data_IF_595939638218
#
_entry.id   IF_595939638218
#
_cell.length_a   1.000
_cell.length_b   1.000
_cell.length_c   1.000
_cell.angle_alpha   90.00
_cell.angle_beta   90.00
_cell.angle_gamma   90.00
#
_symmetry.space_group_name_H-M   'P 1'
#
loop_
_entity.id
_entity.type
_entity.pdbx_description
1 polymer ?
#
# COMPACT_ATOMS: atom_id res chain seq x y z
N UNK A 1 5.14 14.07 10.09
CA UNK A 1 6.76 13.95 9.96
C UNK A 1 7.42 14.38 11.43
N UNK A 2 7.40 13.81 11.98
CA UNK A 2 8.65 14.21 13.49
C UNK A 2 9.77 14.58 12.67
N UNK A 3 9.64 15.92 13.04
CA UNK A 3 11.52 16.32 13.20
C UNK A 3 12.01 15.79 14.00
N UNK A 4 13.12 14.68 13.73
CA UNK A 4 13.98 14.07 14.64
C UNK A 4 15.10 14.91 14.37
N UNK A 5 15.95 15.36 15.53
CA UNK A 5 17.25 16.25 15.28
C UNK A 5 18.06 15.15 14.99
N UNK A 6 18.91 14.74 13.88
CA UNK A 6 19.68 13.72 13.66
C UNK A 6 20.96 13.86 14.89
N UNK A 7 21.69 13.46 15.38
CA UNK A 7 22.69 14.03 16.85
C UNK A 7 23.80 14.05 16.06
N UNK A 8 23.81 12.86 14.46
CA UNK A 8 25.37 12.68 14.24
C UNK A 8 25.36 13.06 12.38
N UNK A 9 25.85 13.07 11.69
CA UNK A 9 26.19 13.31 10.66
C UNK A 9 25.58 12.21 9.16
N UNK A 10 24.61 12.33 8.84
CA UNK A 10 23.64 11.96 8.13
C UNK A 10 23.53 11.71 6.57
N UNK A 11 23.38 11.02 5.88
CA UNK A 11 23.05 10.97 3.95
C UNK A 11 21.99 12.03 4.41
N UNK A 12 22.16 13.14 3.20
CA UNK A 12 21.65 14.28 2.59
C UNK A 12 21.96 14.32 1.22
N UNK A 13 20.99 15.58 0.67
CA UNK A 13 20.84 15.76 -1.03
C UNK A 13 22.29 15.98 -1.19
N UNK A 14 23.31 16.16 -0.93
CA UNK A 14 24.84 16.66 -1.38
C UNK A 14 25.60 15.31 -1.10
N UNK A 15 25.51 14.49 -0.05
CA UNK A 15 26.01 12.93 -0.29
C UNK A 15 25.67 12.09 -0.94
N UNK A 16 24.48 12.41 -1.18
CA UNK A 16 23.92 11.27 -2.21
C UNK A 16 24.14 11.67 -3.59
N UNK A 17 24.29 13.37 -3.62
CA UNK A 17 24.77 13.41 -5.40
C UNK A 17 26.46 13.26 -5.31
N UNK A 18 27.34 12.73 -4.28
CA UNK A 18 28.39 12.60 -4.51
C UNK A 18 28.66 11.01 -5.06
N UNK A 19 27.91 10.51 -4.40
CA UNK A 19 27.80 8.37 -4.51
C UNK A 19 27.33 8.23 -5.75
N UNK A 20 27.66 7.67 -6.18
CA UNK A 20 27.09 6.68 -7.83
C UNK A 20 26.14 5.33 -7.51
N UNK A 21 24.72 5.67 -6.64
CA UNK A 21 23.77 4.79 -6.53
C UNK A 21 22.51 4.31 -7.71
N UNK A 22 22.80 3.32 -7.63
CA UNK A 22 22.33 3.17 -8.94
C UNK A 22 21.34 1.76 -9.10
N UNK A 23 19.57 1.99 -9.15
CA UNK A 23 18.91 0.50 -8.56
C UNK A 23 18.45 0.41 -9.75
N UNK A 24 18.03 -1.18 -10.14
CA UNK A 24 16.79 -1.74 -10.69
C UNK A 24 15.48 -1.19 -10.36
N UNK A 25 14.33 -1.26 -11.08
CA UNK A 25 12.61 -1.41 -10.55
C UNK A 25 12.44 -2.80 -9.79
N UNK A 26 11.85 -2.17 -8.78
CA UNK A 26 11.06 -3.57 -7.85
C UNK A 26 10.48 -3.95 -8.93
N UNK A 27 11.09 -5.73 -8.62
CA UNK A 27 10.19 -6.85 -9.74
C UNK A 27 9.46 -7.46 -7.97
N UNK A 28 8.07 -7.25 -8.57
CA UNK A 28 6.96 -8.27 -7.44
C UNK A 28 6.89 -9.44 -8.34
N UNK A 29 6.45 -10.30 -7.74
CA UNK A 29 6.07 -11.80 -7.88
C UNK A 29 5.16 -12.49 -7.26
N UNK A 30 5.02 -13.69 -7.57
CA UNK A 30 4.60 -14.90 -6.40
C UNK A 30 4.57 -16.15 -6.84
N UNK A 31 4.65 -16.95 -6.11
CA UNK A 31 5.31 -18.74 -6.67
C UNK A 31 4.23 -19.28 -6.35
N UNK A 32 3.41 -20.15 -7.39
CA UNK A 32 2.35 -21.52 -6.97
C UNK A 32 3.05 -22.80 -6.39
N UNK A 33 1.89 -23.14 -6.12
CA UNK A 33 2.52 -24.62 -5.17
C UNK A 33 3.38 -25.65 -5.78
N UNK A 34 3.93 -25.48 -7.26
CA UNK A 34 5.07 -25.73 -8.40
C UNK A 34 6.36 -24.95 -7.87
N UNK A 35 6.42 -24.08 -7.53
CA UNK A 35 7.40 -22.89 -7.18
C UNK A 35 7.30 -22.12 -8.63
N UNK A 36 6.27 -22.27 -9.65
CA UNK A 36 6.54 -21.42 -10.70
C UNK A 36 6.69 -19.94 -10.79
N UNK A 37 7.44 -19.09 -10.81
CA UNK A 37 7.20 -17.80 -10.82
C UNK A 37 6.42 -16.94 -11.43
N UNK A 38 5.34 -15.94 -11.34
CA UNK A 38 4.81 -15.43 -12.06
C UNK A 38 4.98 -14.02 -11.38
N UNK A 39 5.10 -13.11 -12.38
CA UNK A 39 4.97 -11.69 -12.72
C UNK A 39 4.27 -10.64 -12.17
N UNK A 40 4.30 -9.79 -11.01
CA UNK A 40 3.55 -8.69 -10.79
C UNK A 40 3.49 -7.85 -11.18
N UNK A 41 2.84 -6.70 -11.44
CA UNK A 41 2.71 -5.36 -12.33
C UNK A 41 2.41 -4.20 -11.24
N UNK A 42 3.66 -3.56 -10.78
CA UNK A 42 3.15 -2.38 -9.59
C UNK A 42 2.61 -1.01 -10.80
N UNK A 43 1.23 -0.78 -10.85
CA UNK A 43 0.81 0.57 -11.37
C UNK A 43 0.55 1.74 -10.62
N UNK A 44 0.81 3.19 -10.48
CA UNK A 44 0.87 4.21 -9.95
C UNK A 44 -0.92 4.19 -9.82
N UNK A 45 -1.05 4.33 -8.65
CA UNK A 45 -2.98 4.26 -8.15
C UNK A 45 -3.65 5.32 -9.09
N UNK A 46 -3.08 6.76 -9.16
CA UNK A 46 -3.51 7.77 -10.22
C UNK A 46 -2.06 8.43 -10.64
N UNK A 47 -2.00 9.23 -11.42
CA UNK A 47 -1.34 9.90 -12.42
C UNK A 47 -0.40 10.93 -11.28
N UNK A 48 -0.70 11.20 -10.32
CA UNK A 48 0.03 11.96 -9.14
C UNK A 48 0.36 11.45 -7.61
N UNK A 49 0.13 9.96 -8.03
CA UNK A 49 0.19 9.35 -6.73
C UNK A 49 1.50 8.71 -6.71
N UNK A 50 2.49 8.68 -5.34
CA UNK A 50 3.73 8.18 -5.08
C UNK A 50 3.54 7.03 -4.25
N UNK A 51 1.99 6.49 -4.71
CA UNK A 51 1.85 4.47 -4.47
C UNK A 51 1.19 3.81 -5.57
N UNK A 52 2.30 2.60 -5.79
CA UNK A 52 1.83 2.02 -6.82
C UNK A 52 1.05 0.38 -6.52
N UNK A 53 0.04 0.19 -6.75
CA UNK A 53 -0.66 -0.78 -6.68
C UNK A 53 -0.66 -1.86 -7.53
N UNK A 54 -0.34 -3.12 -6.18
CA UNK A 54 0.26 -4.55 -7.44
C UNK A 54 -1.12 -5.03 -7.87
N UNK A 55 -1.06 -5.57 -9.08
CA UNK A 55 -2.03 -6.04 -10.05
C UNK A 55 -1.22 -7.62 -10.33
N UNK A 56 -1.74 -8.56 -10.71
CA UNK A 56 -1.69 -9.04 -11.81
C UNK A 56 -2.53 -9.57 -12.92
N UNK A 57 -1.95 -9.42 -13.91
CA UNK A 57 -2.66 -9.60 -15.44
C UNK A 57 -3.35 -10.21 -15.61
N UNK A 58 -3.45 -11.17 -15.29
CA UNK A 58 -4.59 -12.36 -15.40
C UNK A 58 -5.77 -12.54 -13.75
N UNK A 59 -5.66 -11.04 -12.78
CA UNK A 59 -6.04 -10.95 -11.97
C UNK A 59 -6.61 -12.66 -10.89
N UNK A 60 -5.65 -13.01 -10.96
CA UNK A 60 -5.38 -14.93 -9.92
C UNK A 60 -4.99 -13.90 -8.81
N UNK A 61 -3.90 -13.53 -8.98
CA UNK A 61 -2.98 -13.11 -7.59
C UNK A 61 -4.04 -12.19 -6.80
N UNK A 62 -4.03 -12.56 -5.42
CA UNK A 62 -4.71 -12.01 -4.03
C UNK A 62 -3.64 -12.52 -3.15
N UNK A 63 -3.36 -11.17 -2.09
CA UNK A 63 -2.39 -11.12 -1.36
C UNK A 63 -2.55 -12.21 0.18
N UNK A 64 -4.17 -12.51 0.11
CA UNK A 64 -4.84 -13.48 0.80
C UNK A 64 -4.55 -14.85 0.36
N UNK A 65 -4.52 -15.32 -0.68
CA UNK A 65 -4.17 -16.76 -0.69
C UNK A 65 -3.01 -16.75 -1.49
N UNK A 66 -2.08 -15.79 -1.60
CA UNK A 66 -0.87 -16.09 -2.44
C UNK A 66 0.65 -15.11 -1.83
N UNK A 67 1.25 -15.88 -1.47
CA UNK A 67 2.53 -15.07 -0.93
C UNK A 67 3.06 -13.48 -1.91
N UNK A 68 4.02 -12.82 -1.66
CA UNK A 68 4.32 -12.10 -1.94
C UNK A 68 5.95 -11.70 -2.06
N UNK A 69 6.70 -12.21 -3.42
CA UNK A 69 8.02 -12.30 -3.32
C UNK A 69 8.63 -10.41 -3.57
N UNK A 70 9.34 -10.16 -3.43
CA UNK A 70 10.19 -8.46 -4.08
C UNK A 70 11.85 -9.16 -4.32
N UNK A 71 12.68 -8.72 -5.86
CA UNK A 71 13.84 -9.03 -6.09
C UNK A 71 13.88 -7.74 -6.53
N UNK A 72 15.19 -7.21 -6.12
CA UNK A 72 16.06 -5.88 -6.40
C UNK A 72 17.11 -5.87 -6.63
N UNK A 73 17.69 -5.51 -8.01
CA UNK A 73 19.38 -5.18 -7.70
C UNK A 73 19.71 -4.08 -7.39
N UNK A 74 21.11 -3.93 -6.94
CA UNK A 74 21.43 -2.67 -5.82
C UNK A 74 22.95 -2.43 -6.61
N UNK A 75 23.41 -1.05 -7.53
CA UNK A 75 25.00 -1.20 -7.68
C UNK A 75 25.35 0.25 -6.89
N UNK A 76 25.89 0.11 -6.31
CA UNK A 76 26.90 1.41 -5.58
C UNK A 76 28.14 1.32 -5.58
N UNK A 77 28.72 2.91 -6.17
CA UNK A 77 29.95 3.13 -6.36
C UNK A 77 30.53 4.60 -6.10
N UNK A 78 32.02 4.96 -5.82
CA UNK A 78 32.14 5.75 -5.37
C UNK A 78 32.24 6.53 -4.50
N UNK A 79 31.60 5.54 -2.75
CA UNK A 79 31.18 5.50 -1.67
C UNK A 79 31.99 5.24 -0.64
N UNK A 80 33.32 5.89 -1.17
CA UNK A 80 34.93 6.39 -0.56
C UNK A 80 34.07 7.76 0.48
N UNK A 81 33.80 8.33 -0.20
CA UNK A 81 32.91 9.69 0.56
C UNK A 81 32.40 9.81 1.89
N UNK A 82 31.83 8.42 2.21
CA UNK A 82 31.28 8.18 3.29
C UNK A 82 31.78 8.19 4.75
N UNK A 83 32.95 7.56 4.30
CA UNK A 83 34.24 7.38 5.61
C UNK A 83 34.75 8.55 5.79
N UNK A 84 35.12 8.43 6.76
CA UNK A 84 36.68 9.38 7.21
C UNK A 84 35.75 10.61 8.07
N UNK A 85 36.78 11.67 8.56
CA UNK A 85 36.78 12.94 9.26
C UNK A 85 35.47 13.70 8.62
N UNK A 86 35.54 13.87 6.99
CA UNK A 86 34.73 14.32 6.31
C UNK A 86 32.93 13.66 6.04
N UNK A 87 32.94 12.57 6.13
CA UNK A 87 32.07 11.34 6.14
C UNK A 87 31.04 11.30 6.97
N UNK A 88 30.18 10.21 7.39
CA UNK A 88 29.30 10.07 8.01
C UNK A 88 29.33 8.95 8.81
N UNK A 89 30.18 8.09 8.52
CA UNK A 89 31.25 6.83 9.50
C UNK A 89 32.82 6.54 9.05
N UNK A 90 33.40 5.88 10.16
CA UNK A 90 34.70 5.76 10.65
C UNK A 90 35.01 5.73 9.24
N UNK A 91 36.45 5.55 9.47
CA UNK A 91 37.43 5.48 7.91
C UNK A 91 37.52 3.56 8.00
N UNK A 92 37.53 2.58 9.01
CA UNK A 92 37.57 1.31 9.04
C UNK A 92 36.09 1.01 9.68
N UNK A 93 35.32 1.33 9.85
CA UNK A 93 33.56 0.95 9.63
C UNK A 93 33.44 0.24 9.09
N UNK A 94 32.17 -0.57 8.86
CA UNK A 94 31.51 -1.46 7.78
C UNK A 94 30.32 -0.35 7.62
N UNK A 95 29.92 -0.31 6.29
CA UNK A 95 28.27 -0.16 6.35
C UNK A 95 27.70 -1.06 5.65
N UNK A 96 26.34 -1.18 6.24
CA UNK A 96 25.41 -2.34 5.35
C UNK A 96 24.48 -1.53 4.28
N UNK A 97 23.96 -2.17 3.34
CA UNK A 97 23.11 -1.66 2.49
C UNK A 97 21.63 -2.45 2.88
N UNK A 98 20.32 -1.62 3.78
CA UNK A 98 19.26 -2.86 4.28
C UNK A 98 18.03 -2.06 3.17
N UNK A 99 17.02 -2.64 3.28
CA UNK A 99 15.75 -2.40 3.35
C UNK A 99 14.70 -2.82 4.42
N UNK A 100 14.13 -1.86 4.72
CA UNK A 100 13.28 -1.53 6.21
C UNK A 100 12.14 -1.46 5.66
N UNK A 101 11.31 -2.66 5.77
CA UNK A 101 9.68 -2.22 5.17
C UNK A 101 8.55 -2.58 6.50
N UNK A 102 7.91 -1.80 5.87
CA UNK A 102 6.78 -1.39 7.27
C UNK A 102 5.30 -1.64 6.50
N UNK A 103 4.37 -2.32 7.20
CA UNK A 103 2.90 -2.13 6.62
C UNK A 103 2.30 -1.91 8.26
N UNK A 104 1.50 -0.99 8.18
CA UNK A 104 0.78 -0.25 8.92
C UNK A 104 -0.37 -1.06 9.01
N UNK A 105 -0.95 -1.28 8.46
CA UNK A 105 -2.23 -1.86 8.21
C UNK A 105 -2.19 -3.81 9.33
N UNK A 106 -1.20 -4.22 8.67
CA UNK A 106 -0.29 -5.55 9.29
C UNK A 106 0.23 -5.44 10.33
N UNK A 107 0.32 -3.77 11.46
CA UNK A 107 1.10 -4.16 12.22
C UNK A 107 2.70 -4.93 12.21
N UNK A 108 3.17 -5.06 11.12
CA UNK A 108 4.14 -5.31 10.98
C UNK A 108 5.56 -4.53 10.12
N UNK A 109 6.58 -5.13 10.73
CA UNK A 109 7.76 -4.34 10.17
C UNK A 109 8.86 -4.68 10.45
N UNK A 110 10.03 -4.80 9.11
CA UNK A 110 11.48 -5.64 9.37
C UNK A 110 12.76 -5.02 8.59
N UNK A 111 13.59 -5.55 8.53
CA UNK A 111 14.82 -5.27 7.57
C UNK A 111 15.30 -6.57 7.15
N UNK A 112 15.27 -6.36 5.45
CA UNK A 112 16.41 -7.14 4.22
C UNK A 112 17.65 -6.70 4.12
N UNK A 113 18.52 -7.14 5.24
CA UNK A 113 20.23 -7.09 4.76
C UNK A 113 20.20 -7.45 3.27
N UNK A 114 20.81 -5.89 2.50
CA UNK A 114 21.46 -6.69 0.85
C UNK A 114 22.89 -6.83 0.82
N UNK A 115 23.56 -6.15 1.67
CA UNK A 115 25.01 -6.04 1.39
C UNK A 115 25.78 -5.04 2.44
N UNK A 116 26.98 -5.45 2.81
CA UNK A 116 28.03 -4.60 3.19
C UNK A 116 29.18 -3.81 2.85
N UNK A 117 29.83 -2.82 2.80
CA UNK A 117 30.87 -2.48 2.08
C UNK A 117 31.35 -1.68 3.26
N UNK A 118 33.00 -1.48 2.95
CA UNK A 118 34.21 -1.02 3.73
C UNK A 118 34.79 0.14 2.90
N UNK A 119 35.45 0.79 3.16
CA UNK A 119 36.34 2.24 2.62
C UNK A 119 37.31 1.45 1.44
N UNK A 120 37.57 0.58 1.77
CA UNK A 120 38.67 -0.40 0.44
C UNK A 120 37.77 -0.86 -0.80
N UNK A 121 36.40 -1.22 -0.35
CA UNK A 121 35.86 -2.01 -1.70
C UNK A 121 35.58 -0.77 -2.83
N UNK A 122 35.61 -1.38 -3.84
CA UNK A 122 35.30 -0.31 -5.22
C UNK A 122 34.09 0.14 -5.79
N UNK A 123 33.15 -1.39 -5.43
CA UNK A 123 31.76 -1.58 -6.16
C UNK A 123 31.21 -2.26 -4.96
N UNK A 124 30.07 -2.21 -5.06
CA UNK A 124 28.70 -3.39 -4.18
C UNK A 124 28.06 -2.98 -5.50
N UNK A 125 27.70 -4.57 -5.90
CA UNK A 125 26.92 -4.97 -6.70
C UNK A 125 26.18 -6.14 -6.05
N UNK A 126 24.87 -6.10 -5.43
CA UNK A 126 24.02 -6.96 -4.85
C UNK A 126 22.68 -7.28 -4.80
N UNK A 127 21.72 -8.53 -5.13
CA UNK A 127 20.40 -8.71 -5.03
C UNK A 127 20.06 -8.73 -4.00
N UNK A 128 18.66 -7.87 -3.48
CA UNK A 128 17.77 -8.51 -2.30
C UNK A 128 16.41 -9.20 -2.84
N UNK A 129 16.53 -10.38 -2.07
CA UNK A 129 14.96 -10.85 -1.87
C UNK A 129 14.29 -11.28 -1.01
N UNK A 130 12.95 -11.07 -1.20
CA UNK A 130 12.15 -11.55 0.04
C UNK A 130 11.14 -11.81 -0.37
N UNK A 131 10.29 -13.02 0.41
CA UNK A 131 9.56 -14.01 0.20
C UNK A 131 8.91 -13.28 1.71
N UNK A 132 7.24 -12.67 1.30
CA UNK A 132 6.35 -12.73 2.70
C UNK A 132 5.33 -13.49 2.10
N UNK A 133 4.91 -13.96 3.07
CA UNK A 133 3.95 -15.22 3.65
C UNK A 133 2.78 -15.01 2.80
N UNK A 134 1.91 -15.72 3.14
CA UNK A 134 0.32 -16.14 2.67
C UNK A 134 -0.41 -15.02 3.57
N UNK A 135 -1.25 -13.85 3.40
CA UNK A 135 -1.99 -12.80 4.36
C UNK A 135 -1.07 -12.25 5.27
N UNK A 136 0.29 -12.19 5.05
CA UNK A 136 1.35 -11.45 5.80
C UNK A 136 1.05 -10.24 6.08
N UNK A 137 1.00 -9.69 4.49
CA UNK A 137 1.00 -8.27 4.71
C UNK A 137 -0.45 -7.67 3.75
N UNK A 138 -1.19 -6.92 4.21
CA UNK A 138 -2.08 -6.20 3.93
C UNK A 138 -2.09 -4.73 3.63
N UNK A 139 -2.97 -3.64 3.10
CA UNK A 139 -2.93 -1.90 2.49
C UNK A 139 -1.72 -1.74 2.04
N UNK A 140 -1.18 -0.55 2.76
CA UNK A 140 0.14 0.13 2.05
C UNK A 140 1.44 -0.46 2.87
N UNK A 141 2.35 -0.81 1.66
CA UNK A 141 3.64 -1.37 2.22
C UNK A 141 4.51 -0.35 1.90
N UNK A 142 5.21 0.47 2.41
CA UNK A 142 6.22 1.26 2.25
C UNK A 142 7.80 0.25 2.55
N UNK A 143 8.53 0.93 1.81
CA UNK A 143 9.75 0.44 1.44
C UNK A 143 11.04 1.02 1.43
N UNK A 144 11.90 1.46 2.41
CA UNK A 144 13.25 2.03 2.86
C UNK A 144 14.15 1.30 2.27
N UNK A 145 15.15 2.31 1.32
CA UNK A 145 16.31 1.93 1.18
C UNK A 145 17.27 2.09 2.02
N UNK A 146 18.09 2.00 3.39
CA UNK A 146 18.78 2.47 3.93
C UNK A 146 19.83 2.11 4.06
N UNK A 147 20.95 3.21 4.53
CA UNK A 147 22.58 2.67 4.81
C UNK A 147 22.28 2.81 6.37
N UNK A 148 23.39 1.61 7.11
CA UNK A 148 23.69 1.67 8.46
C UNK A 148 25.15 1.18 8.77
N UNK A 149 25.16 1.31 9.73
CA UNK A 149 26.45 0.63 10.47
C UNK A 149 26.49 -0.45 10.76
N UNK A 150 27.13 -1.45 9.83
CA UNK A 150 26.64 -2.89 9.59
C UNK A 150 28.29 -3.56 10.86
N UNK A 151 28.98 -3.18 11.02
CA UNK A 151 30.06 -3.11 12.03
C UNK A 151 30.56 -1.62 12.73
N UNK A 152 30.97 -1.33 13.59
CA UNK A 152 31.26 -0.50 14.24
C UNK A 152 32.78 -0.41 13.80
N UNK A 153 33.45 0.76 13.16
CA UNK A 153 34.90 1.20 13.68
C UNK A 153 35.48 1.79 15.34
N UNK A 154 36.96 2.11 14.64
CA UNK A 154 37.53 2.35 15.78
C UNK A 154 37.95 4.18 15.51
N UNK A 155 37.16 4.90 16.51
CA UNK A 155 37.12 6.20 15.76
C UNK A 155 38.47 7.14 16.15
N UNK A 156 39.07 7.73 15.13
CA UNK A 156 39.95 8.08 15.56
C UNK A 156 39.92 9.93 16.17
N UNK A 157 40.95 10.80 16.82
CA UNK A 157 39.98 12.27 17.61
C UNK A 157 39.54 13.24 16.39
N UNK A 158 39.46 12.86 15.44
CA UNK A 158 39.10 13.78 14.17
C UNK A 158 37.52 13.18 13.92
N UNK A 159 36.98 11.70 14.15
CA UNK A 159 36.17 11.06 14.11
C UNK A 159 34.96 10.87 15.15
N UNK A 160 35.02 11.24 16.35
CA UNK A 160 34.73 11.42 17.44
C UNK A 160 33.28 11.95 17.07
N UNK A 161 33.09 12.57 16.29
CA UNK A 161 31.51 13.54 16.31
C UNK A 161 31.05 12.31 15.66
N UNK A 162 31.13 10.83 14.73
CA UNK A 162 30.59 10.28 13.79
C UNK A 162 29.82 9.43 14.70
N UNK A 163 28.60 9.11 13.84
CA UNK A 163 28.00 7.71 14.12
C UNK A 163 28.78 6.25 14.25
N UNK A 164 28.72 5.75 15.11
CA UNK A 164 29.63 4.34 15.20
C UNK A 164 29.00 3.57 16.15
N UNK A 165 27.63 3.31 16.36
CA UNK A 165 26.68 2.16 16.97
C UNK A 165 26.38 1.36 16.05
N UNK A 166 25.90 0.16 16.11
CA UNK A 166 25.92 -1.14 15.32
C UNK A 166 24.35 -0.94 15.11
N UNK A 167 24.01 -1.14 13.85
CA UNK A 167 22.76 -1.25 13.81
C UNK A 167 21.95 0.56 13.43
N UNK A 168 23.26 1.72 13.74
CA UNK A 168 22.43 2.60 13.76
C UNK A 168 22.54 3.39 12.42
N UNK A 169 21.16 3.89 11.84
CA UNK A 169 20.95 4.20 10.37
C UNK A 169 21.70 5.63 9.84
N UNK A 170 22.41 5.74 9.01
CA UNK A 170 22.61 6.72 8.50
C UNK A 170 21.96 8.00 7.87
N UNK A 171 21.23 7.19 7.58
CA UNK A 171 19.77 7.82 6.39
C UNK A 171 19.06 6.97 5.40
N UNK A 172 18.46 7.65 4.59
CA UNK A 172 17.86 7.03 3.80
C UNK A 172 18.30 7.21 2.46
N UNK A 173 18.34 5.97 1.54
CA UNK A 173 18.39 6.32 0.12
C UNK A 173 17.45 6.38 -1.44
N UNK A 174 16.00 6.11 -0.71
CA UNK A 174 15.03 6.49 -1.32
C UNK A 174 13.51 5.35 -0.63
N UNK A 175 12.55 5.76 -0.86
CA UNK A 175 11.48 4.85 -0.09
C UNK A 175 10.58 4.83 -1.49
N UNK A 176 9.56 3.77 -1.39
CA UNK A 176 9.02 3.35 -2.52
C UNK A 176 7.69 2.58 -1.88
N UNK A 177 6.68 2.93 -2.30
CA UNK A 177 5.64 2.22 -1.03
C UNK A 177 4.31 1.90 -2.39
N UNK A 178 3.86 0.19 -2.18
CA UNK A 178 2.49 -0.45 -2.27
C UNK A 178 1.34 -0.37 -2.08
N UNK A 179 0.46 -0.84 -2.77
CA UNK A 179 -0.76 -0.61 -2.06
C UNK A 179 -1.35 -2.12 -2.76
N UNK A 180 -1.38 -3.32 -1.45
CA UNK A 180 -1.61 -4.70 -1.80
C UNK A 180 -2.98 -4.76 -2.20
N UNK A 181 -3.99 -3.99 -1.39
CA UNK A 181 -5.44 -4.13 -1.41
C UNK A 181 -5.84 -3.13 -2.90
N UNK A 182 -5.73 -4.03 -3.90
CA UNK A 182 -5.92 -3.53 -5.00
C UNK A 182 -7.06 -2.16 -5.61
N UNK A 183 -6.38 -1.56 -6.68
CA UNK A 183 -6.80 -0.53 -6.88
C UNK A 183 -8.47 -0.76 -7.32
N UNK A 184 -9.10 -2.04 -7.79
CA UNK A 184 -10.00 -2.35 -8.65
C UNK A 184 -11.16 -2.22 -8.04
N UNK A 185 -11.31 -1.55 -6.84
CA UNK A 185 -13.24 -1.41 -5.98
C UNK A 185 -12.90 -0.23 -5.05
N UNK A 186 -12.23 1.08 -5.78
CA UNK A 186 -12.64 2.27 -4.99
C UNK A 186 -14.32 2.91 -4.93
N UNK A 187 -14.66 2.37 -4.02
CA UNK A 187 -15.90 3.08 -3.73
C UNK A 187 -16.58 4.76 -4.52
N UNK A 188 -16.30 5.05 -5.49
CA UNK A 188 -16.68 6.40 -5.83
C UNK A 188 -17.17 6.92 -4.85
N UNK A 189 -16.17 8.29 -4.35
CA UNK A 189 -16.88 9.17 -3.33
C UNK A 189 -16.74 10.46 -4.02
N UNK A 190 -17.84 11.65 -4.19
CA UNK A 190 -18.13 12.93 -4.40
C UNK A 190 -18.03 13.75 -3.47
N UNK A 191 -17.68 14.64 -3.11
CA UNK A 191 -18.02 15.72 -2.24
C UNK A 191 -19.27 16.87 -3.80
N UNK A 192 -20.12 16.92 -3.24
CA UNK A 192 -21.11 17.69 -3.78
C UNK A 192 -21.56 18.85 -3.11
N UNK A 193 -21.95 20.17 -3.49
CA UNK A 193 -22.22 21.19 -2.91
C UNK A 193 -24.06 21.53 -3.07
N UNK A 194 -25.07 21.27 -2.65
CA UNK A 194 -26.37 20.98 -2.77
C UNK A 194 -27.18 21.51 -1.91
N UNK A 195 -27.09 22.29 -1.43
CA UNK A 195 -27.52 23.42 -0.04
C UNK A 195 -29.47 22.54 -0.42
N UNK A 196 -29.91 22.21 1.00
CA UNK A 196 -30.55 21.18 1.54
C UNK A 196 -31.34 19.69 0.91
N UNK A 197 -30.43 19.15 0.12
CA UNK A 197 -29.80 17.93 0.40
C UNK A 197 -29.25 17.12 1.50
N UNK A 198 -30.04 15.77 1.73
CA UNK A 198 -29.39 15.15 2.67
C UNK A 198 -27.44 15.17 3.07
N UNK A 199 -27.48 14.77 3.98
CA UNK A 199 -26.09 14.66 4.25
C UNK A 199 -25.23 13.73 3.23
N UNK A 200 -25.53 12.42 2.95
CA UNK A 200 -25.16 12.19 1.53
C UNK A 200 -26.14 11.18 0.66
N UNK A 201 -25.50 10.70 -0.43
CA UNK A 201 -27.00 10.06 -1.25
C UNK A 201 -26.01 8.85 -1.93
N UNK A 202 -26.88 7.44 -2.41
CA UNK A 202 -26.13 7.23 -3.41
C UNK A 202 -26.65 7.24 -4.99
N UNK A 203 -25.77 7.72 -5.89
CA UNK A 203 -26.13 7.77 -7.17
C UNK A 203 -26.13 5.93 -7.76
N UNK A 204 -26.75 6.46 -8.37
CA UNK A 204 -26.64 4.38 -9.41
C UNK A 204 -27.49 5.00 -10.50
N UNK A 205 -26.13 4.65 -11.74
CA UNK A 205 -26.57 5.01 -13.24
C UNK A 205 -26.41 4.04 -14.11
N UNK A 206 -26.00 2.54 -13.78
CA UNK A 206 -25.90 1.47 -14.92
C UNK A 206 -27.33 1.15 -15.84
N UNK A 207 -26.77 0.72 -16.64
CA UNK A 207 -27.88 0.25 -17.76
C UNK A 207 -27.84 -1.21 -17.75
N UNK A 208 -26.46 -2.01 -17.65
CA UNK A 208 -25.66 -3.51 -17.27
C UNK A 208 -25.41 -3.71 -16.20
N UNK A 209 -25.66 -3.79 -14.99
CA UNK A 209 -25.07 -4.59 -14.10
C UNK A 209 -23.48 -5.99 -14.60
N UNK A 210 -24.10 -6.21 -15.23
CA UNK A 210 -23.02 -7.57 -15.42
C UNK A 210 -21.46 -7.12 -16.72
N UNK A 211 -21.74 -5.93 -17.52
CA UNK A 211 -21.29 -5.35 -17.90
C UNK A 211 -20.58 -3.85 -17.24
N UNK A 212 -21.33 -2.71 -17.02
CA UNK A 212 -21.29 -1.81 -16.34
C UNK A 212 -20.53 -1.73 -15.19
N UNK A 213 -19.15 -1.03 -15.83
CA UNK A 213 -18.33 -0.67 -14.63
C UNK A 213 -18.44 0.09 -13.02
N UNK A 214 -18.48 -0.67 -12.19
CA UNK A 214 -19.03 -0.20 -11.15
C UNK A 214 -18.11 1.50 -10.75
N UNK A 215 -17.09 1.76 -11.18
CA UNK A 215 -15.87 2.67 -10.95
C UNK A 215 -16.81 4.02 -11.28
N UNK A 216 -17.29 3.52 -12.64
CA UNK A 216 -18.38 4.63 -13.35
C UNK A 216 -19.82 5.09 -13.34
N UNK A 217 -20.57 4.18 -12.64
CA UNK A 217 -22.42 3.97 -12.86
C UNK A 217 -22.22 4.45 -11.17
N UNK A 218 -21.47 3.92 -10.58
CA UNK A 218 -22.03 3.34 -8.91
C UNK A 218 -21.06 4.84 -8.22
N UNK A 219 -22.18 5.86 -7.16
CA UNK A 219 -20.90 6.92 -6.58
C UNK A 219 -22.12 7.28 -5.09
N UNK A 220 -21.29 7.41 -4.03
CA UNK A 220 -21.39 8.24 -2.82
C UNK A 220 -21.36 9.63 -2.86
N UNK A 221 -22.27 10.08 -2.73
CA UNK A 221 -22.22 12.31 -2.49
C UNK A 221 -22.09 12.23 -1.19
N UNK A 222 -21.46 13.25 -0.80
CA UNK A 222 -21.14 13.95 0.43
C UNK A 222 -21.44 15.16 0.05
N UNK A 223 -22.39 15.54 0.96
CA UNK A 223 -23.10 17.08 0.47
C UNK A 223 -22.53 18.08 1.75
N UNK A 224 -21.45 18.75 1.01
CA UNK A 224 -20.81 19.53 1.71
C UNK A 224 -20.84 21.11 2.40
N UNK A 225 -22.07 21.30 1.49
CA UNK A 225 -23.51 22.14 1.94
C UNK A 225 -24.68 21.86 3.43
N UNK A 226 -24.42 20.59 3.92
CA UNK A 226 -25.13 19.97 4.78
C UNK A 226 -24.12 20.14 6.21
N UNK A 227 -25.31 20.87 7.28
CA UNK A 227 -24.32 21.24 8.77
C UNK A 227 -23.92 20.22 9.18
N UNK A 228 -24.22 18.70 9.10
CA UNK A 228 -23.05 17.22 9.36
C UNK A 228 -21.80 17.29 9.02
N UNK A 229 -21.61 17.30 7.31
CA UNK A 229 -20.53 17.36 6.60
C UNK A 229 -19.47 17.29 7.54
N UNK A 230 -18.97 18.24 8.44
CA UNK A 230 -17.95 17.90 9.81
C UNK A 230 -17.63 17.00 10.22
N UNK A 231 -18.55 15.84 10.07
CA UNK A 231 -18.59 14.26 10.57
C UNK A 231 -17.79 13.12 9.72
N UNK A 232 -18.09 13.72 8.15
CA UNK A 232 -17.70 12.86 7.41
C UNK A 232 -15.96 13.78 7.00
N UNK A 233 -15.83 14.84 6.67
CA UNK A 233 -15.04 15.37 6.50
C UNK A 233 -13.04 14.95 7.56
N UNK A 234 -12.30 14.24 6.63
CA UNK A 234 -11.11 13.72 7.19
C UNK A 234 -10.40 14.47 7.92
N UNK A 235 -10.27 15.52 7.59
CA UNK A 235 -9.45 16.68 7.49
C UNK A 235 -9.69 17.87 9.10
N UNK A 236 -11.28 17.90 9.16
CA UNK A 236 -12.19 18.62 10.34
C UNK A 236 -11.59 17.53 11.80
N UNK A 237 -11.78 17.87 12.83
CA UNK A 237 -11.85 17.97 14.77
C UNK A 237 -12.77 17.13 14.28
N UNK A 238 -14.03 17.12 14.08
CA UNK A 238 -14.95 16.62 14.29
C UNK A 238 -15.08 15.15 13.28
N UNK A 239 -13.93 15.01 12.66
CA UNK A 239 -14.38 13.65 11.74
C UNK A 239 -14.73 12.13 12.49
N UNK A 240 -15.33 11.76 12.45
CA UNK A 240 -16.69 10.19 12.72
C UNK A 240 -16.10 9.18 12.00
N UNK A 241 -15.17 8.54 12.15
CA UNK A 241 -14.99 7.10 11.34
C UNK A 241 -16.13 6.52 11.66
N UNK A 242 -17.26 6.30 12.45
CA UNK A 242 -18.10 5.55 12.84
C UNK A 242 -19.49 5.22 12.12
N UNK A 243 -19.72 6.79 12.12
CA UNK A 243 -20.85 7.84 11.25
C UNK A 243 -20.18 7.05 9.75
N UNK A 244 -18.94 7.49 9.22
CA UNK A 244 -18.38 6.58 7.80
C UNK A 244 -18.51 5.16 7.38
N UNK A 245 -18.13 4.29 8.54
CA UNK A 245 -18.53 3.27 7.93
C UNK A 245 -20.02 2.93 7.84
N UNK A 246 -21.12 3.04 9.01
CA UNK A 246 -22.13 2.91 8.74
C UNK A 246 -23.03 3.79 7.54
N UNK A 247 -22.05 4.83 7.21
CA UNK A 247 -22.95 5.41 5.35
C UNK A 247 -22.38 4.34 4.86
N UNK A 248 -21.12 3.51 4.84
CA UNK A 248 -20.53 2.90 3.46
C UNK A 248 -21.27 1.45 3.33
N UNK A 249 -21.33 0.70 4.67
CA UNK A 249 -21.77 -0.21 4.90
C UNK A 249 -23.64 -0.45 4.30
N UNK A 250 -24.37 1.05 4.49
CA UNK A 250 -25.79 1.36 4.35
C UNK A 250 -25.64 1.39 2.93
N UNK A 251 -24.94 2.07 2.18
CA UNK A 251 -24.36 2.44 0.68
C UNK A 251 -24.60 1.29 -0.43
N UNK A 252 -23.58 0.57 0.01
CA UNK A 252 -23.41 -0.84 -0.16
C UNK A 252 -24.94 -1.92 -0.74
N UNK A 253 -25.71 -1.97 0.91
CA UNK A 253 -26.84 -2.44 1.21
C UNK A 253 -27.83 -1.74 0.43
N UNK A 254 -27.82 -0.78 0.28
CA UNK A 254 -28.78 -0.24 -1.16
C UNK A 254 -28.46 -0.38 -2.51
N UNK A 255 -27.10 -0.48 -2.56
CA UNK A 255 -26.66 -1.11 -4.22
C UNK A 255 -27.07 -2.17 -4.53
N UNK A 256 -26.48 -3.69 -3.34
CA UNK A 256 -27.43 -4.73 -3.89
C UNK A 256 -29.15 -4.73 -3.61
N UNK A 257 -29.46 -4.06 -2.82
CA UNK A 257 -31.08 -4.34 -2.97
C UNK A 257 -31.57 -3.62 -4.48
N UNK A 258 -30.74 -2.37 -4.95
CA UNK A 258 -31.08 -2.27 -5.94
C UNK A 258 -31.03 -3.14 -7.32
N UNK A 259 -29.57 -4.08 -7.18
CA UNK A 259 -29.14 -5.37 -8.04
C UNK A 259 -30.55 -6.00 -7.87
N UNK A 260 -30.95 -6.58 -6.63
CA UNK A 260 -31.64 -7.31 -6.47
C UNK A 260 -33.06 -7.22 -7.22
N UNK A 261 -33.44 -5.85 -6.99
CA UNK A 261 -35.33 -5.30 -7.62
C UNK A 261 -34.87 -5.79 -9.24
N UNK A 262 -33.92 -5.87 -9.87
CA UNK A 262 -33.36 -5.96 -11.30
C UNK A 262 -34.15 -7.21 -11.69
N UNK A 263 -35.09 -8.19 -12.19
CA UNK A 263 -35.43 -9.08 -12.93
C UNK A 263 -33.61 -9.44 -13.92
N UNK A 264 -33.64 -10.79 -13.54
CA UNK A 264 -32.66 -11.38 -14.72
C UNK A 264 -31.01 -11.57 -14.22
N UNK A 265 -30.73 -10.24 -13.89
CA UNK A 265 -29.33 -9.94 -13.06
C UNK A 265 -29.06 -10.42 -11.87
N UNK A 266 -29.87 -10.67 -11.18
CA UNK A 266 -29.89 -10.93 -9.61
C UNK A 266 -29.11 -12.42 -9.82
N UNK A 267 -30.19 -13.19 -10.32
CA UNK A 267 -29.97 -14.95 -10.68
C UNK A 267 -28.69 -15.34 -11.40
N UNK A 268 -28.47 -14.24 -12.73
CA UNK A 268 -26.89 -14.68 -13.00
C UNK A 268 -25.71 -14.17 -12.47
N UNK A 269 -25.85 -12.94 -11.48
CA UNK A 269 -24.93 -12.32 -10.39
C UNK A 269 -24.42 -13.49 -9.67
N UNK A 270 -25.43 -14.06 -8.98
CA UNK A 270 -25.48 -15.09 -8.16
C UNK A 270 -24.80 -16.58 -8.35
N UNK A 271 -25.35 -16.85 -10.07
CA UNK A 271 -24.03 -17.91 -10.56
C UNK A 271 -22.90 -17.70 -10.82
N UNK A 272 -22.25 -16.44 -11.41
CA UNK A 272 -20.76 -15.90 -11.18
C UNK A 272 -21.06 -15.97 -13.15
N UNK A 273 -22.13 -15.85 -13.60
CA UNK A 273 -22.32 -16.01 -15.09
C UNK A 273 -21.91 -14.57 -15.68
N UNK A 274 -20.75 -15.01 -16.77
CA UNK A 274 -20.87 -13.78 -17.93
C UNK A 274 -20.47 -12.64 -17.10
N UNK A 275 -19.82 -12.44 -16.04
CA UNK A 275 -19.74 -11.06 -15.15
C UNK A 275 -18.16 -10.32 -16.02
N UNK A 276 -18.23 -9.15 -16.12
CA UNK A 276 -17.73 -8.31 -16.51
C UNK A 276 -16.35 -7.99 -15.60
N UNK A 277 -14.94 -7.62 -15.70
CA UNK A 277 -13.83 -7.44 -14.89
C UNK A 277 -14.39 -6.16 -14.45
N UNK A 278 -14.70 -5.59 -13.24
CA UNK A 278 -14.42 -4.49 -12.61
C UNK A 278 -16.49 -4.16 -12.63
N UNK A 279 -17.38 -4.84 -13.44
CA UNK A 279 -18.56 -4.31 -13.33
C UNK A 279 -19.23 -4.41 -11.70
N UNK A 280 -20.45 -3.71 -12.16
CA UNK A 280 -21.22 -4.34 -10.92
C UNK A 280 -21.43 -5.51 -10.65
N UNK A 281 -21.83 -6.15 -10.95
CA UNK A 281 -22.32 -7.75 -10.59
C UNK A 281 -21.13 -8.56 -10.40
N UNK A 282 -19.81 -8.42 -10.66
CA UNK A 282 -18.65 -8.78 -10.61
C UNK A 282 -18.10 -8.84 -8.83
N UNK A 283 -18.33 -7.10 -8.59
CA UNK A 283 -18.18 -7.00 -7.26
C UNK A 283 -19.15 -6.97 -6.62
N UNK A 284 -20.41 -7.72 -6.42
CA UNK A 284 -21.83 -8.49 -5.64
C UNK A 284 -21.04 -9.68 -5.77
N UNK A 285 -20.46 -10.51 -6.81
CA UNK A 285 -20.25 -11.97 -6.73
C UNK A 285 -19.44 -11.99 -5.94
N UNK A 286 -18.37 -11.02 -5.74
CA UNK A 286 -17.21 -11.27 -5.01
C UNK A 286 -17.54 -10.82 -3.27
N UNK A 287 -18.38 -10.17 -3.19
CA UNK A 287 -18.71 -9.48 -1.88
C UNK A 287 -19.87 -10.62 -1.40
N UNK A 288 -20.35 -12.35 -1.81
CA UNK A 288 -20.54 -13.37 -1.88
C UNK A 288 -19.85 -14.90 -1.60
N UNK A 289 -19.12 -14.74 -2.73
CA UNK A 289 -18.37 -16.19 -3.00
C UNK A 289 -16.63 -15.80 -2.00
N UNK A 290 -16.37 -14.26 -1.78
CA UNK A 290 -14.81 -14.15 -1.78
C UNK A 290 -15.23 -13.53 -0.07
N UNK A 291 -16.10 -13.01 0.07
CA UNK A 291 -16.22 -12.04 1.67
C UNK A 291 -17.17 -12.85 2.52
N UNK A 292 -17.89 -14.43 2.03
CA UNK A 292 -19.21 -14.78 2.99
C UNK A 292 -19.96 -13.47 3.00
N UNK A 293 -20.41 -12.73 2.55
CA UNK A 293 -21.33 -12.32 3.05
C UNK A 293 -22.77 -13.13 2.69
N UNK A 294 -23.83 -13.14 3.47
CA UNK A 294 -25.13 -13.56 3.39
C UNK A 294 -26.46 -12.23 2.53
N UNK A 295 -25.95 -12.63 1.41
CA UNK A 295 -26.84 -11.96 0.63
C UNK A 295 -28.78 -12.28 0.56
N UNK A 296 -28.97 -13.24 1.26
CA UNK A 296 -30.51 -14.27 1.16
C UNK A 296 -31.27 -12.83 1.50
N UNK A 297 -30.97 -11.70 1.88
CA UNK A 297 -32.23 -10.86 2.46
C UNK A 297 -31.65 -9.43 2.85
N UNK A 298 -32.52 -8.36 2.70
CA UNK A 298 -31.52 -7.04 2.82
C UNK A 298 -31.51 -6.59 4.33
N UNK A 299 -32.01 -7.88 5.42
CA UNK A 299 -31.57 -7.68 7.00
C UNK A 299 -30.32 -8.69 7.01
N UNK A 300 -30.26 -9.20 6.42
CA UNK A 300 -28.52 -10.06 6.42
C UNK A 300 -27.47 -9.57 5.52
N UNK A 301 -27.78 -8.92 4.28
CA UNK A 301 -26.89 -8.38 3.50
C UNK A 301 -26.31 -7.10 4.42
N UNK A 302 -27.70 -5.78 5.33
CA UNK A 302 -27.38 -5.13 6.27
C UNK A 302 -26.12 -5.53 7.44
N UNK A 303 -26.16 -6.54 7.60
CA UNK A 303 -25.68 -7.16 8.49
C UNK A 303 -24.10 -7.54 8.00
N UNK A 304 -24.16 -8.19 7.34
CA UNK A 304 -22.84 -8.67 6.73
C UNK A 304 -21.98 -7.21 6.48
N UNK A 305 -22.65 -6.05 5.72
CA UNK A 305 -21.85 -5.07 5.64
C UNK A 305 -21.48 -4.52 6.48
N UNK A 306 -22.25 -4.53 7.70
CA UNK A 306 -21.70 -3.76 9.10
C UNK A 306 -20.36 -4.41 9.46
N UNK A 307 -20.51 -6.09 9.66
CA UNK A 307 -19.93 -6.35 10.44
C UNK A 307 -18.21 -6.43 9.58
N UNK A 308 -18.05 -6.42 8.32
CA UNK A 308 -17.15 -6.11 7.56
C UNK A 308 -16.41 -4.79 7.68
N UNK A 309 -17.48 -4.07 7.39
CA UNK A 309 -16.46 -2.14 7.87
C UNK A 309 -16.18 -2.59 9.59
N UNK A 310 -16.95 -2.95 10.50
CA UNK A 310 -16.32 -2.86 12.00
C UNK A 310 -15.08 -3.55 12.44
N UNK A 311 -14.82 -5.12 11.48
CA UNK A 311 -14.22 -5.09 11.85
C UNK A 311 -12.49 -4.69 11.35
N UNK A 312 -12.51 -3.40 10.07
CA UNK A 312 -11.63 -3.10 9.45
C UNK A 312 -11.56 -1.48 9.75
N UNK A 313 -11.84 -0.95 10.61
CA UNK A 313 -11.76 0.24 10.99
C UNK A 313 -11.28 0.31 12.69
N UNK A 314 -10.89 -0.53 13.14
CA UNK A 314 -10.35 -0.63 14.50
C UNK A 314 -8.68 -0.28 14.03
#
# INVERSE_FOLDING_TARGET
MSNSIMLFPSLNDEIIGRIRFQKQRFNFFYTDKNEDEYELIDEPIDAMSSINAIKDENGVWTQDDNNLCLRRKYCLRTFQCLFGEGGIACEDAILGLGIQWTSPDSRQRGVIPVGTFGITDQILEVEAEKKFGKAQLRGEVNFSTVLYIAKAGVPKANEAHLANTEGYVLGELESYTIKLDGASSSFPIYEVNEPGQPLWYLKCDWIDPTADLMADCVSINFNTAHRNYSYLDRESKNFDSQLLSEIMASAISVLIEKVRLEHGYWEQIMQGDSLETGSIGQAIYYFMETLEWDLSSPESTSLSARKFFDQRIQ
#
